data_IF_645697690625
#
_entry.id   IF_645697690625
#
_cell.length_a   1.000
_cell.length_b   1.000
_cell.length_c   1.000
_cell.angle_alpha   90.00
_cell.angle_beta   90.00
_cell.angle_gamma   90.00
#
_symmetry.space_group_name_H-M   'P 1'
#
loop_
_entity.id
_entity.type
_entity.pdbx_description
1 polymer ?
#
# COMPACT_ATOMS: atom_id res chain seq x y z
N UNK A 1 -23.91 -24.23 -36.22
CA UNK A 1 -23.09 -23.16 -37.15
C UNK A 1 -22.43 -23.78 -37.26
N UNK A 2 -21.19 -23.85 -36.47
CA UNK A 2 -19.57 -24.03 -36.88
C UNK A 2 -19.77 -25.73 -37.54
N UNK A 3 -20.60 -26.21 -36.98
CA UNK A 3 -20.67 -27.66 -38.30
C UNK A 3 -20.96 -27.44 -39.88
N UNK A 4 -22.08 -26.32 -39.95
CA UNK A 4 -22.23 -25.84 -41.22
C UNK A 4 -21.75 -25.45 -41.82
N UNK A 5 -21.01 -24.52 -41.24
CA UNK A 5 -19.88 -23.54 -42.21
C UNK A 5 -18.05 -23.90 -41.90
N UNK A 6 -17.74 -25.10 -41.69
CA UNK A 6 -16.71 -25.66 -41.26
C UNK A 6 -15.64 -24.51 -39.96
N UNK A 7 -16.27 -23.17 -39.81
CA UNK A 7 -15.46 -22.35 -39.26
C UNK A 7 -16.05 -21.29 -38.65
N UNK A 8 -16.05 -20.30 -37.36
CA UNK A 8 -16.70 -19.53 -37.16
C UNK A 8 -16.46 -17.99 -37.95
N UNK A 9 -15.46 -18.31 -38.44
CA UNK A 9 -14.69 -16.95 -39.53
C UNK A 9 -16.09 -17.11 -40.43
N UNK A 10 -15.99 -18.04 -41.17
CA UNK A 10 -16.89 -18.28 -42.51
C UNK A 10 -18.67 -18.34 -41.63
N UNK A 11 -19.10 -18.63 -40.79
CA UNK A 11 -20.41 -18.04 -40.13
C UNK A 11 -20.76 -17.00 -40.06
N UNK A 12 -19.80 -16.24 -39.83
CA UNK A 12 -20.24 -15.00 -39.16
C UNK A 12 -20.09 -13.94 -40.25
N UNK A 13 -19.17 -14.38 -41.58
CA UNK A 13 -19.27 -13.47 -43.25
C UNK A 13 -20.65 -13.08 -43.84
N UNK A 14 -21.34 -15.01 -43.39
CA UNK A 14 -22.85 -15.21 -43.69
C UNK A 14 -23.02 -14.64 -43.56
N UNK A 15 -23.55 -14.38 -42.18
CA UNK A 15 -24.35 -14.06 -41.07
C UNK A 15 -23.98 -12.05 -41.06
N UNK A 16 -23.06 -11.43 -41.68
CA UNK A 16 -22.54 -10.03 -41.86
C UNK A 16 -23.84 -9.09 -41.50
N UNK A 17 -24.46 -9.40 -43.04
CA UNK A 17 -25.52 -8.57 -43.23
C UNK A 17 -27.00 -8.53 -42.66
N UNK A 18 -27.07 -9.74 -41.44
CA UNK A 18 -27.94 -9.78 -40.92
C UNK A 18 -28.44 -8.89 -39.86
N UNK A 19 -29.68 -8.14 -40.40
CA UNK A 19 -29.94 -6.79 -38.79
C UNK A 19 -29.48 -6.85 -37.69
N UNK A 20 -29.47 -7.62 -37.06
CA UNK A 20 -29.33 -8.16 -35.63
C UNK A 20 -27.59 -8.18 -35.51
N UNK A 21 -26.80 -8.67 -36.15
CA UNK A 21 -25.48 -8.71 -36.29
C UNK A 21 -24.77 -7.62 -36.92
N UNK A 22 -25.12 -6.61 -37.73
CA UNK A 22 -24.82 -5.05 -37.75
C UNK A 22 -24.96 -4.52 -37.01
N UNK A 23 -26.83 -4.13 -36.42
CA UNK A 23 -27.13 -3.25 -34.97
C UNK A 23 -25.72 -3.55 -33.88
N UNK A 24 -25.36 -4.90 -33.57
CA UNK A 24 -24.09 -5.10 -32.46
C UNK A 24 -22.58 -4.86 -32.77
N UNK A 25 -22.47 -4.38 -34.16
CA UNK A 25 -21.13 -4.66 -34.58
C UNK A 25 -20.51 -5.92 -33.84
N UNK A 26 -21.00 -7.01 -34.36
CA UNK A 26 -20.65 -8.10 -33.56
C UNK A 26 -19.84 -9.20 -34.15
N UNK A 27 -19.64 -8.72 -36.06
CA UNK A 27 -18.29 -9.41 -36.42
C UNK A 27 -16.82 -8.27 -35.82
N UNK A 28 -17.16 -6.83 -35.55
CA UNK A 28 -15.76 -6.56 -35.25
C UNK A 28 -15.25 -7.45 -33.61
N UNK A 29 -16.49 -7.43 -32.74
CA UNK A 29 -16.69 -7.79 -31.56
C UNK A 29 -16.19 -9.49 -31.81
N UNK A 30 -16.11 -9.97 -32.37
CA UNK A 30 -15.93 -11.61 -32.67
C UNK A 30 -14.47 -11.81 -32.95
N UNK A 31 -13.85 -10.57 -34.25
CA UNK A 31 -12.35 -10.88 -34.63
C UNK A 31 -11.85 -10.27 -33.60
N UNK A 32 -12.09 -9.71 -33.04
CA UNK A 32 -11.37 -8.66 -31.37
C UNK A 32 -11.43 -9.87 -30.52
N UNK A 33 -11.84 -10.67 -29.82
CA UNK A 33 -12.18 -11.76 -29.55
C UNK A 33 -11.19 -12.89 -29.61
N UNK A 34 -11.36 -12.94 -30.94
CA UNK A 34 -10.64 -14.48 -31.76
C UNK A 34 -8.76 -13.68 -31.80
N UNK A 35 -8.46 -13.08 -31.78
CA UNK A 35 -7.30 -11.93 -32.13
C UNK A 35 -6.66 -12.21 -30.61
N UNK A 36 -7.69 -12.08 -29.24
CA UNK A 36 -7.12 -11.97 -27.87
C UNK A 36 -6.65 -13.39 -27.62
N UNK A 37 -7.81 -14.28 -27.77
CA UNK A 37 -7.40 -15.84 -27.35
C UNK A 37 -6.32 -16.52 -28.24
N UNK A 38 -6.10 -15.73 -29.84
CA UNK A 38 -5.15 -16.41 -30.77
C UNK A 38 -3.47 -15.93 -30.28
N UNK A 39 -3.29 -14.53 -30.18
CA UNK A 39 -2.26 -13.89 -30.29
C UNK A 39 -2.59 -13.43 -29.01
N UNK A 40 -3.13 -13.78 -27.94
CA UNK A 40 -2.47 -12.98 -26.70
C UNK A 40 -1.22 -13.01 -26.27
N UNK A 41 -0.66 -11.88 -24.93
CA UNK A 41 0.68 -12.06 -25.10
C UNK A 41 0.99 -12.61 -23.67
N UNK A 42 1.68 -13.59 -23.79
CA UNK A 42 2.31 -14.92 -23.12
C UNK A 42 4.18 -14.26 -22.28
N UNK A 43 4.39 -14.93 -21.46
CA UNK A 43 5.37 -14.58 -20.79
C UNK A 43 5.85 -16.41 -21.30
N UNK A 44 6.82 -16.18 -22.39
CA UNK A 44 7.13 -17.49 -22.53
C UNK A 44 8.66 -18.50 -21.52
N UNK A 45 8.60 -19.64 -21.69
CA UNK A 45 9.84 -20.57 -20.78
C UNK A 45 10.91 -19.52 -20.71
N UNK A 46 10.86 -19.23 -21.80
CA UNK A 46 12.62 -18.78 -22.03
C UNK A 46 12.70 -17.42 -21.85
N UNK A 47 11.79 -16.61 -20.91
CA UNK A 47 11.85 -15.53 -20.38
C UNK A 47 11.64 -14.19 -21.29
N UNK A 48 11.36 -14.84 -22.89
CA UNK A 48 10.98 -14.10 -23.67
C UNK A 48 9.22 -13.51 -23.69
N UNK A 49 8.77 -12.15 -24.14
CA UNK A 49 7.70 -12.06 -23.76
C UNK A 49 6.83 -11.58 -25.35
N UNK A 50 6.21 -12.22 -25.93
CA UNK A 50 5.45 -11.71 -27.26
C UNK A 50 4.01 -12.96 -27.44
N UNK A 51 3.38 -12.47 -28.79
CA UNK A 51 1.93 -13.20 -28.94
C UNK A 51 2.35 -14.64 -28.75
N UNK A 52 1.04 -15.11 -28.43
CA UNK A 52 1.23 -16.75 -27.99
C UNK A 52 1.74 -17.44 -29.89
N UNK A 53 0.89 -16.91 -31.37
CA UNK A 53 1.37 -17.70 -32.19
C UNK A 53 2.09 -16.16 -32.98
N UNK A 54 3.29 -16.18 -32.68
CA UNK A 54 4.04 -14.84 -33.59
C UNK A 54 4.05 -14.67 -35.17
N UNK A 55 4.46 -16.23 -35.59
CA UNK A 55 4.51 -15.79 -37.16
C UNK A 55 3.02 -15.76 -37.48
N UNK A 56 1.55 -15.49 -37.07
CA UNK A 56 0.83 -15.28 -37.66
C UNK A 56 -0.24 -13.92 -37.02
N UNK A 57 0.89 -13.20 -35.87
CA UNK A 57 0.54 -12.53 -35.39
C UNK A 57 0.31 -11.21 -36.49
N UNK A 58 -0.67 -10.18 -36.38
CA UNK A 58 -0.56 -9.06 -37.10
C UNK A 58 0.32 -7.67 -36.50
N UNK A 59 0.70 -7.18 -37.29
CA UNK A 59 1.98 -6.43 -36.98
C UNK A 59 1.23 -5.49 -35.87
N UNK A 60 -0.07 -4.57 -35.99
CA UNK A 60 -1.23 -4.03 -35.27
C UNK A 60 -1.79 -4.71 -34.10
N UNK A 61 -1.25 -5.38 -33.21
CA UNK A 61 -1.91 -6.39 -32.52
C UNK A 61 -2.13 -5.45 -31.23
N UNK A 62 -1.56 -4.64 -31.14
CA UNK A 62 -1.66 -2.96 -30.36
C UNK A 62 -3.04 -2.03 -29.98
N UNK A 63 -3.27 -2.35 -31.25
CA UNK A 63 -4.46 -2.08 -31.51
C UNK A 63 -6.00 -3.12 -30.87
N UNK A 64 -5.61 -4.17 -30.74
CA UNK A 64 -6.37 -4.83 -30.29
C UNK A 64 -6.64 -5.39 -28.66
N UNK A 65 -5.15 -5.93 -28.26
CA UNK A 65 -4.86 -6.08 -27.24
C UNK A 65 -4.51 -4.98 -26.39
N UNK A 66 -4.10 -3.80 -26.86
CA UNK A 66 -3.48 -3.09 -26.42
C UNK A 66 -1.81 -2.81 -26.40
N UNK A 67 -1.30 -1.51 -25.34
CA UNK A 67 0.08 -1.46 -26.00
C UNK A 67 0.80 -2.25 -24.96
N UNK A 68 2.22 -2.96 -25.40
CA UNK A 68 2.64 -3.99 -24.41
C UNK A 68 3.59 -3.32 -23.89
N UNK A 69 3.86 -3.93 -22.05
CA UNK A 69 4.37 -3.53 -21.11
C UNK A 69 6.15 -3.59 -21.56
N UNK A 70 7.28 -2.72 -21.25
CA UNK A 70 8.48 -3.88 -20.80
C UNK A 70 8.43 -5.05 -20.17
N UNK A 71 9.37 -5.63 -20.94
CA UNK A 71 9.55 -7.20 -20.25
C UNK A 71 9.92 -7.34 -19.02
N UNK A 72 10.26 -6.22 -18.45
CA UNK A 72 10.55 -6.27 -16.89
C UNK A 72 9.18 -6.76 -16.04
N UNK A 73 8.27 -5.61 -16.62
CA UNK A 73 6.90 -5.19 -16.05
C UNK A 73 6.12 -6.69 -15.98
N UNK A 74 6.67 -7.63 -16.64
CA UNK A 74 5.70 -8.82 -16.68
C UNK A 74 6.54 -10.12 -16.25
N UNK A 75 7.77 -9.98 -15.96
CA UNK A 75 8.61 -10.79 -14.66
C UNK A 75 8.16 -10.24 -13.58
N UNK A 76 8.21 -9.32 -13.11
CA UNK A 76 7.44 -8.96 -12.09
C UNK A 76 6.17 -9.48 -11.05
N UNK A 77 5.64 -9.36 -12.17
CA UNK A 77 4.07 -9.37 -12.63
C UNK A 77 3.99 -10.98 -12.45
N UNK A 78 4.63 -11.62 -12.84
CA UNK A 78 4.43 -13.32 -12.97
C UNK A 78 4.99 -14.03 -11.69
N UNK A 79 5.93 -13.45 -10.94
CA UNK A 79 6.94 -13.41 -9.68
C UNK A 79 6.09 -13.16 -8.31
N UNK A 80 4.91 -12.38 -8.78
CA UNK A 80 4.01 -11.07 -7.61
C UNK A 80 5.02 -10.32 -6.88
N UNK A 81 5.80 -9.69 -7.57
CA UNK A 81 6.83 -9.06 -7.12
C UNK A 81 6.11 -7.46 -7.15
N UNK A 82 5.56 -7.26 -7.92
CA UNK A 82 4.12 -5.92 -8.30
C UNK A 82 2.71 -6.01 -7.99
N UNK A 83 2.03 -5.34 -7.98
CA UNK A 83 0.62 -5.44 -7.85
C UNK A 83 0.11 -4.73 -9.49
N UNK A 84 -1.28 -5.44 -9.55
CA UNK A 84 -1.67 -5.43 -10.81
C UNK A 84 -2.47 -4.20 -11.10
N UNK A 85 -2.75 -3.12 -10.11
CA UNK A 85 -3.33 -1.87 -10.00
C UNK A 85 -2.29 -0.78 -10.68
N UNK A 86 -0.62 -1.29 -10.68
CA UNK A 86 0.23 0.40 -11.12
C UNK A 86 -0.12 -0.15 -12.24
N UNK A 87 0.25 -1.18 -12.90
CA UNK A 87 0.20 -1.36 -14.32
C UNK A 87 -1.07 -1.38 -15.44
N UNK A 88 -2.26 -1.32 -14.26
CA UNK A 88 -3.59 -1.52 -15.28
C UNK A 88 -3.39 0.18 -15.06
N UNK A 89 -3.33 1.05 -14.32
CA UNK A 89 -3.12 2.26 -14.55
C UNK A 89 -2.43 3.09 -15.59
N UNK A 90 -1.42 1.93 -16.01
CA UNK A 90 -0.53 2.54 -17.30
C UNK A 90 -0.80 2.21 -18.51
N UNK A 91 -1.92 0.93 -18.25
CA UNK A 91 -2.58 0.56 -19.89
C UNK A 91 -3.69 1.31 -20.31
N UNK A 92 -4.61 1.45 -18.53
CA UNK A 92 -5.58 2.41 -19.01
C UNK A 92 -5.77 3.71 -18.99
N UNK A 93 -4.35 4.44 -18.68
CA UNK A 93 -4.53 5.57 -18.44
C UNK A 93 -5.33 6.51 -17.16
N UNK A 94 -6.18 5.37 -16.83
CA UNK A 94 -6.36 5.75 -15.14
C UNK A 94 -6.21 4.99 -14.23
N UNK A 95 -5.84 6.07 -13.11
CA UNK A 95 -5.67 5.15 -11.77
C UNK A 95 -7.09 5.59 -10.89
N UNK A 96 -7.81 4.41 -10.99
CA UNK A 96 -9.18 4.16 -10.24
C UNK A 96 -9.33 4.15 -8.48
N UNK A 97 -9.99 5.00 -8.22
CA UNK A 97 -10.22 5.08 -6.76
C UNK A 97 -11.72 4.58 -6.33
N UNK A 98 -11.23 3.50 -5.68
CA UNK A 98 -13.11 2.35 -5.63
C UNK A 98 -12.99 3.41 -3.96
N UNK A 99 -14.64 3.34 -3.69
CA UNK A 99 -14.93 3.13 -2.54
C UNK A 99 -14.76 2.04 -1.48
N UNK A 100 -14.55 2.77 -0.20
CA UNK A 100 -13.97 1.90 0.69
C UNK A 100 -15.24 1.00 0.98
N UNK A 101 -14.55 0.25 2.06
CA UNK A 101 -15.76 -1.04 3.05
C UNK A 101 -16.79 -0.33 3.75
N UNK A 102 -16.61 1.31 4.29
CA UNK A 102 -17.01 2.27 5.02
C UNK A 102 -17.97 3.29 4.11
N UNK A 103 -18.56 2.54 2.93
CA UNK A 103 -18.36 4.10 1.68
C UNK A 103 -17.47 5.34 1.43
N UNK A 104 -16.68 5.32 2.92
CA UNK A 104 -15.88 6.40 2.33
C UNK A 104 -16.19 7.94 2.47
N UNK A 105 -17.40 8.07 3.44
CA UNK A 105 -18.35 9.47 3.54
C UNK A 105 -17.86 10.55 4.46
N UNK A 106 -15.99 10.25 4.87
CA UNK A 106 -15.75 11.04 5.88
C UNK A 106 -14.83 11.71 4.96
N UNK A 107 -15.01 13.55 5.09
CA UNK A 107 -14.17 14.68 4.89
C UNK A 107 -12.69 14.10 4.68
N UNK A 108 -12.12 13.88 6.26
CA UNK A 108 -11.04 13.42 6.53
C UNK A 108 -10.53 12.05 5.46
N UNK A 109 -11.43 11.16 5.54
CA UNK A 109 -10.89 10.37 4.02
C UNK A 109 -10.79 10.85 2.17
N UNK A 110 -12.03 12.16 2.85
CA UNK A 110 -11.69 12.63 0.91
C UNK A 110 -10.14 13.42 0.71
N UNK A 111 -9.94 14.39 2.07
CA UNK A 111 -9.10 15.33 2.03
C UNK A 111 -7.56 14.67 1.93
N UNK A 112 -7.87 13.46 2.66
CA UNK A 112 -6.70 12.69 2.70
C UNK A 112 -6.02 12.11 0.88
N UNK A 113 -7.04 11.49 0.50
CA UNK A 113 -6.96 11.40 -1.32
C UNK A 113 -6.28 12.54 -1.81
N UNK A 114 -7.53 13.70 -1.85
CA UNK A 114 -6.95 14.70 -2.44
C UNK A 114 -5.63 15.38 -2.51
N UNK A 115 -5.18 15.38 -1.01
CA UNK A 115 -3.47 15.48 -0.64
C UNK A 115 -2.81 14.53 -1.20
N UNK A 116 -2.94 13.65 -1.79
CA UNK A 116 -1.92 12.24 -2.24
C UNK A 116 -2.06 12.69 -3.57
N UNK A 117 -3.38 12.71 -4.14
CA UNK A 117 -3.62 12.67 -5.89
C UNK A 117 -2.59 13.81 -6.25
N UNK A 118 -1.89 15.15 -5.87
CA UNK A 118 -0.96 16.19 -6.17
C UNK A 118 0.13 15.80 -6.01
N UNK A 119 0.89 15.24 -4.92
CA UNK A 119 1.92 14.46 -4.38
C UNK A 119 2.12 13.00 -5.03
N UNK A 120 1.88 12.41 -4.00
CA UNK A 120 2.73 11.20 -4.15
C UNK A 120 2.40 10.27 -5.38
N UNK A 121 1.08 10.25 -5.93
CA UNK A 121 0.62 9.41 -7.07
C UNK A 121 0.81 10.31 -8.34
N UNK A 122 0.91 11.73 -8.25
CA UNK A 122 1.44 12.53 -9.55
C UNK A 122 2.92 12.21 -9.59
N UNK A 123 4.17 11.52 -8.80
CA UNK A 123 4.93 11.55 -8.39
C UNK A 123 5.34 10.21 -8.99
N UNK A 124 4.75 9.78 -8.63
CA UNK A 124 5.25 8.00 -8.96
C UNK A 124 4.66 7.61 -10.55
N UNK A 125 3.61 8.45 -11.05
CA UNK A 125 3.19 8.57 -12.28
C UNK A 125 3.96 9.32 -13.57
N UNK A 126 4.60 10.06 -13.10
CA UNK A 126 5.57 11.04 -13.99
C UNK A 126 6.77 10.01 -13.71
N UNK A 127 7.41 10.12 -12.84
CA UNK A 127 8.70 8.59 -12.69
C UNK A 127 8.61 7.67 -13.40
N UNK A 128 7.18 6.68 -13.36
CA UNK A 128 6.76 5.62 -14.32
C UNK A 128 7.07 5.93 -15.97
N UNK A 129 5.80 6.86 -16.14
CA UNK A 129 5.71 7.02 -17.34
C UNK A 129 7.26 7.78 -18.05
N UNK A 130 8.02 8.58 -17.56
CA UNK A 130 9.15 8.65 -17.22
C UNK A 130 10.44 7.45 -18.21
N UNK A 131 10.23 6.64 -17.70
CA UNK A 131 11.09 5.04 -17.82
C UNK A 131 10.37 4.00 -18.66
N UNK A 132 9.43 4.30 -18.72
CA UNK A 132 8.28 2.67 -19.64
C UNK A 132 8.89 3.24 -21.21
N UNK A 133 9.00 4.25 -21.51
CA UNK A 133 9.62 5.09 -23.25
C UNK A 133 8.57 5.72 -23.67
N UNK A 134 8.55 5.92 -24.64
CA UNK A 134 8.11 7.53 -25.89
C UNK A 134 6.38 7.25 -25.55
N UNK A 135 5.94 6.41 -26.00
CA UNK A 135 4.38 6.17 -25.68
C UNK A 135 4.17 6.22 -24.38
N UNK A 136 3.85 6.04 -23.03
CA UNK A 136 3.73 6.37 -21.86
C UNK A 136 4.36 7.33 -21.68
N UNK A 137 5.22 8.22 -22.28
CA UNK A 137 5.44 9.66 -21.31
C UNK A 137 4.63 10.62 -22.32
N UNK A 138 3.89 9.97 -23.28
CA UNK A 138 2.91 10.73 -24.10
C UNK A 138 1.46 10.57 -23.40
N UNK A 139 1.61 9.54 -23.38
CA UNK A 139 0.12 9.15 -22.61
C UNK A 139 -0.46 10.25 -21.02
N UNK A 140 -1.52 10.65 -21.44
CA UNK A 140 -2.23 11.13 -20.25
C UNK A 140 -3.09 10.40 -19.54
N UNK A 141 -2.24 10.21 -18.04
CA UNK A 141 -2.89 9.80 -17.11
C UNK A 141 -3.79 10.70 -16.31
N UNK A 142 -4.91 9.78 -15.77
CA UNK A 142 -5.89 10.88 -14.85
C UNK A 142 -6.54 9.50 -13.58
N UNK A 143 -6.39 10.38 -12.09
CA UNK A 143 -6.83 9.66 -10.89
C UNK A 143 -8.82 10.31 -11.07
N UNK A 144 -9.42 9.17 -11.31
CA UNK A 144 -10.82 8.86 -10.91
C UNK A 144 -11.02 8.28 -9.53
N UNK A 145 -11.74 9.21 -9.09
CA UNK A 145 -12.57 8.91 -7.75
C UNK A 145 -14.22 8.51 -7.79
N UNK A 146 -14.17 7.66 -7.18
CA UNK A 146 -15.89 7.23 -6.90
C UNK A 146 -16.82 8.36 -6.37
N UNK A 147 -16.13 9.62 -5.54
CA UNK A 147 -17.00 10.55 -4.79
C UNK A 147 -17.10 11.64 -5.66
N UNK A 148 -16.54 11.58 -6.64
CA UNK A 148 -15.98 12.59 -8.12
C UNK A 148 -15.97 12.28 -9.38
N UNK A 149 -16.72 11.52 -9.96
CA UNK A 149 -16.70 10.28 -10.86
C UNK A 149 -16.60 11.13 -12.11
N UNK A 150 -17.11 12.40 -12.08
CA UNK A 150 -16.86 13.52 -13.27
C UNK A 150 -15.70 14.69 -13.37
N UNK A 151 -15.34 14.71 -12.08
CA UNK A 151 -13.84 15.10 -12.31
C UNK A 151 -12.87 14.73 -12.37
N UNK A 152 -11.91 15.04 -13.35
CA UNK A 152 -10.51 14.05 -14.02
C UNK A 152 -9.42 14.81 -13.56
N UNK A 153 -8.91 14.51 -12.51
CA UNK A 153 -7.71 15.08 -11.76
C UNK A 153 -6.62 14.33 -12.43
N UNK A 154 -5.46 15.38 -13.12
CA UNK A 154 -4.32 14.82 -14.46
C UNK A 154 -3.27 14.51 -13.75
N UNK A 155 -3.04 13.39 -13.23
CA UNK A 155 -1.89 12.71 -12.32
C UNK A 155 -0.31 13.25 -13.63
N UNK A 156 -0.25 12.66 -14.90
CA UNK A 156 0.56 12.77 -15.87
C UNK A 156 -0.01 13.29 -17.05
N UNK A 157 0.75 14.26 -17.99
CA UNK A 157 0.82 14.42 -19.39
C UNK A 157 1.59 14.79 -20.19
N UNK A 158 1.91 15.15 -21.27
CA UNK A 158 2.91 15.66 -22.21
C UNK A 158 3.17 17.06 -21.63
N UNK A 159 2.93 17.73 -21.49
CA UNK A 159 3.35 19.06 -20.58
C UNK A 159 3.96 18.89 -19.28
N UNK A 160 3.72 17.71 -18.77
CA UNK A 160 4.53 17.52 -17.37
C UNK A 160 5.67 17.03 -16.99
N UNK A 161 6.35 16.49 -18.49
CA UNK A 161 7.42 15.45 -17.98
C UNK A 161 8.59 16.32 -18.01
N UNK A 162 8.44 18.25 -18.58
CA UNK A 162 9.81 18.99 -18.34
C UNK A 162 9.96 19.23 -16.64
N UNK A 163 9.29 19.01 -15.66
CA UNK A 163 9.30 18.67 -14.33
C UNK A 163 9.89 17.47 -13.91
N UNK A 164 10.95 17.07 -13.88
CA UNK A 164 11.92 15.51 -13.64
C UNK A 164 11.54 15.43 -12.48
N UNK A 165 10.88 14.41 -12.20
CA UNK A 165 11.31 13.58 -11.08
C UNK A 165 12.43 12.58 -11.70
N UNK A 166 13.84 12.88 -11.18
CA UNK A 166 14.85 11.88 -11.18
C UNK A 166 14.27 11.09 -10.03
N UNK A 167 14.53 9.74 -10.21
CA UNK A 167 15.49 8.82 -9.07
C UNK A 167 16.43 9.45 -8.30
N UNK A 168 16.48 9.93 -7.42
CA UNK A 168 17.59 9.98 -6.02
C UNK A 168 18.82 8.90 -6.67
N UNK A 169 19.77 9.29 -6.49
CA UNK A 169 21.10 8.74 -6.88
C UNK A 169 21.08 8.24 -5.25
N UNK A 170 20.82 7.25 -4.71
CA UNK A 170 21.36 6.70 -3.89
C UNK A 170 22.22 5.25 -4.36
N UNK A 171 23.28 5.35 -4.36
CA UNK A 171 24.24 4.71 -3.98
C UNK A 171 24.29 4.11 -2.77
N UNK A 172 24.10 2.69 -2.77
CA UNK A 172 24.35 1.92 -1.34
C UNK A 172 25.77 1.49 -1.44
N UNK A 173 26.36 1.85 -0.37
CA UNK A 173 28.01 1.16 0.03
C UNK A 173 27.71 0.00 0.38
N UNK A 174 28.66 -1.14 0.79
CA UNK A 174 28.22 -2.10 1.16
C UNK A 174 28.11 -2.47 2.78
N UNK A 175 27.35 -1.51 3.53
CA UNK A 175 27.01 -0.92 4.79
C UNK A 175 25.79 -2.14 5.34
N UNK A 176 24.69 -2.35 4.17
CA UNK A 176 23.86 -3.22 4.69
C UNK A 176 23.74 -4.45 4.26
N UNK A 177 25.14 -5.12 4.60
CA UNK A 177 25.20 -6.90 4.77
C UNK A 177 24.45 -7.82 5.68
N UNK A 178 23.37 -7.04 6.35
CA UNK A 178 22.13 -7.58 7.21
C UNK A 178 20.58 -7.20 6.26
N UNK A 179 19.87 -7.85 7.33
CA UNK A 179 18.76 -6.85 6.72
C UNK A 179 18.25 -6.62 6.34
N UNK A 180 17.61 -5.53 5.33
CA UNK A 180 16.92 -4.87 5.29
C UNK A 180 15.62 -4.69 5.88
N UNK A 181 15.71 -3.43 6.88
CA UNK A 181 14.33 -2.73 7.53
C UNK A 181 14.40 -0.80 7.07
N UNK A 182 13.53 -0.97 7.34
CA UNK A 182 12.70 0.79 7.54
C UNK A 182 13.66 1.44 8.41
N UNK A 183 14.17 0.94 9.99
CA UNK A 183 14.99 1.12 10.77
C UNK A 183 16.41 1.43 10.49
N UNK A 184 16.79 0.47 9.55
CA UNK A 184 18.24 0.26 8.91
C UNK A 184 18.66 1.26 8.03
N UNK A 185 17.41 1.48 7.46
CA UNK A 185 17.37 2.52 5.89
C UNK A 185 17.24 3.84 6.62
N UNK A 186 17.04 4.09 7.81
CA UNK A 186 16.40 5.51 8.53
C UNK A 186 17.56 5.99 8.98
N UNK A 187 18.86 4.58 9.61
CA UNK A 187 19.83 5.07 10.44
C UNK A 187 20.63 5.64 9.47
N UNK A 188 20.86 5.02 8.15
CA UNK A 188 22.07 4.38 7.39
C UNK A 188 21.70 5.94 6.03
N UNK A 189 20.72 6.72 6.14
CA UNK A 189 20.23 7.27 4.93
C UNK A 189 20.81 8.64 4.22
N UNK A 190 22.15 9.28 5.35
CA UNK A 190 23.13 10.36 5.20
C UNK A 190 24.37 9.19 4.40
N UNK A 191 24.05 8.37 4.41
CA UNK A 191 25.67 7.07 3.68
C UNK A 191 24.98 6.72 2.00
N UNK A 192 23.61 5.89 2.84
CA UNK A 192 23.00 5.89 1.05
C UNK A 192 22.83 7.00 0.12
N UNK A 193 22.76 8.64 0.91
CA UNK A 193 22.19 9.73 -0.40
C UNK A 193 23.43 10.11 -0.54
N UNK A 194 24.99 9.94 -0.24
CA UNK A 194 26.34 10.24 -0.21
C UNK A 194 27.16 9.42 -1.60
N UNK A 195 26.83 8.49 -1.46
CA UNK A 195 27.26 7.46 -2.62
C UNK A 195 26.79 7.50 -3.88
N UNK A 196 28.36 7.43 -4.59
CA UNK A 196 28.17 7.36 -6.12
C UNK A 196 27.34 6.36 -6.59
N UNK A 197 26.93 7.40 -7.83
CA UNK A 197 25.86 6.70 -9.02
C UNK A 197 26.39 5.69 -9.51
N UNK A 198 25.81 4.23 -9.15
CA UNK A 198 26.25 2.98 -10.17
C UNK A 198 27.84 2.48 -9.49
N UNK A 199 27.64 2.22 -8.28
CA UNK A 199 29.11 1.56 -7.44
C UNK A 199 28.62 0.08 -7.47
N UNK A 200 29.82 -0.92 -8.03
CA UNK A 200 29.53 -2.47 -8.16
C UNK A 200 28.77 -3.01 -6.68
N UNK A 201 28.90 -2.25 -5.40
CA UNK A 201 28.34 -2.76 -4.22
C UNK A 201 27.30 -2.35 -3.73
N UNK A 202 26.26 -1.68 -4.59
CA UNK A 202 24.69 -1.20 -4.11
C UNK A 202 24.01 -2.76 -4.03
N UNK A 203 23.35 -2.52 -2.69
CA UNK A 203 22.29 -3.32 -2.65
C UNK A 203 21.20 -2.43 -3.19
N UNK A 204 20.36 -3.17 -4.00
CA UNK A 204 19.01 -2.30 -4.69
C UNK A 204 17.92 -2.20 -3.70
N UNK A 205 18.06 -2.97 -2.97
CA UNK A 205 16.48 -3.06 -1.94
C UNK A 205 16.27 -1.84 -0.67
N UNK A 206 17.85 -1.76 -0.67
CA UNK A 206 18.22 -0.51 0.22
C UNK A 206 17.71 0.94 -0.37
N UNK A 207 18.12 0.72 -1.80
CA UNK A 207 18.08 2.23 -2.42
C UNK A 207 16.56 2.48 -2.82
N UNK A 208 15.81 1.43 -2.84
CA UNK A 208 14.20 1.26 -3.43
C UNK A 208 13.52 1.76 -2.05
N UNK A 209 13.87 0.81 -0.89
CA UNK A 209 13.32 1.55 0.31
C UNK A 209 13.36 3.41 0.74
N UNK A 210 14.48 3.41 0.87
CA UNK A 210 14.97 4.53 0.69
C UNK A 210 13.95 5.67 0.06
N UNK A 211 14.21 5.44 -1.34
CA UNK A 211 13.26 5.81 -2.24
C UNK A 211 11.40 6.00 -1.74
N UNK A 212 11.32 5.05 -1.22
CA UNK A 212 9.96 5.03 -1.25
C UNK A 212 9.66 5.97 0.68
N UNK A 213 10.99 6.01 1.23
CA UNK A 213 10.68 6.87 2.59
C UNK A 213 10.69 8.24 1.96
N UNK A 214 11.63 8.82 0.78
CA UNK A 214 11.46 10.04 0.38
C UNK A 214 10.69 10.57 -0.54
N UNK A 215 9.66 9.24 -1.21
CA UNK A 215 8.73 9.58 -1.48
C UNK A 215 7.86 10.12 -0.59
N UNK A 216 7.35 9.79 0.57
CA UNK A 216 6.14 9.88 1.43
C UNK A 216 7.09 10.82 2.45
N UNK A 217 8.59 12.08 2.22
CA UNK A 217 8.54 13.11 2.87
C UNK A 217 9.35 12.75 4.17
N UNK A 218 9.69 11.53 4.41
CA UNK A 218 10.61 11.21 5.75
C UNK A 218 11.81 11.44 5.86
N UNK A 219 13.04 11.58 4.03
CA UNK A 219 14.25 11.68 3.65
C UNK A 219 14.29 13.12 2.83
N UNK A 220 14.91 13.76 3.00
CA UNK A 220 15.27 15.14 2.03
C UNK A 220 16.17 14.15 1.26
N UNK A 221 16.60 14.51 -0.48
CA UNK A 221 17.56 14.13 -0.82
C UNK A 221 18.92 13.87 -0.97
N UNK A 222 18.97 14.80 0.44
CA UNK A 222 20.84 14.96 1.05
C UNK A 222 21.10 14.10 1.84
N UNK A 223 19.68 12.83 2.09
CA UNK A 223 19.61 11.90 3.03
C UNK A 223 19.21 12.04 4.48
N UNK A 224 19.59 13.61 4.95
CA UNK A 224 18.39 14.41 6.26
C UNK A 224 17.38 13.77 6.36
N UNK A 225 17.04 13.56 7.69
CA UNK A 225 15.60 13.41 8.31
C UNK A 225 14.93 14.72 7.98
N UNK A 226 13.62 14.59 7.68
CA UNK A 226 12.55 15.85 7.58
C UNK A 226 11.85 15.49 9.18
N UNK A 227 11.36 16.72 9.72
CA UNK A 227 10.72 16.40 11.26
C UNK A 227 9.64 15.35 10.91
N UNK A 228 9.02 14.56 9.98
CA UNK A 228 8.54 13.37 10.12
C UNK A 228 9.40 12.50 10.37
N UNK A 229 10.58 12.50 9.31
CA UNK A 229 11.65 11.76 9.61
C UNK A 229 11.89 10.78 10.72
N UNK A 230 12.58 12.18 11.45
CA UNK A 230 12.65 12.47 13.03
C UNK A 230 11.90 11.38 13.67
N UNK A 231 10.76 12.18 13.53
CA UNK A 231 9.79 11.41 14.43
C UNK A 231 9.00 9.41 14.00
N UNK A 232 9.70 9.54 13.01
CA UNK A 232 9.74 7.83 12.88
C UNK A 232 10.84 7.28 13.44
N UNK A 233 12.02 7.86 13.17
CA UNK A 233 12.88 7.48 13.29
C UNK A 233 13.19 7.21 15.32
N UNK A 234 12.65 7.89 15.67
CA UNK A 234 12.00 7.99 17.85
C UNK A 234 11.40 6.70 17.61
N UNK A 235 10.11 6.68 16.72
CA UNK A 235 9.15 5.85 16.92
C UNK A 235 9.47 4.59 16.78
N UNK A 236 10.58 4.04 15.67
CA UNK A 236 11.05 2.86 15.28
C UNK A 236 11.83 2.77 16.29
N UNK A 237 13.02 3.32 17.37
CA UNK A 237 14.17 3.24 17.92
C UNK A 237 13.16 2.68 19.37
N UNK A 238 11.76 3.07 19.70
CA UNK A 238 11.06 3.27 20.54
C UNK A 238 10.36 1.91 20.69
N UNK A 239 9.89 1.27 19.19
CA UNK A 239 9.35 -0.40 18.96
C UNK A 239 10.65 -0.92 19.42
N UNK A 240 11.63 -0.79 18.71
CA UNK A 240 12.74 -1.90 19.29
C UNK A 240 13.18 -2.30 20.32
N UNK A 241 13.41 -1.08 21.27
CA UNK A 241 12.84 -1.15 22.87
C UNK A 241 11.96 -1.85 23.61
N UNK A 242 11.16 -1.63 23.04
CA UNK A 242 9.94 -2.70 23.88
C UNK A 242 9.63 -3.68 23.74
N UNK A 243 9.54 -4.36 22.30
CA UNK A 243 9.66 -5.78 22.02
C UNK A 243 10.58 -6.35 22.52
N UNK A 244 11.56 -6.49 22.73
CA UNK A 244 12.89 -7.06 22.82
C UNK A 244 13.61 -8.27 22.03
N UNK A 245 12.80 -9.09 21.29
CA UNK A 245 13.04 -9.37 20.00
C UNK A 245 13.07 -8.39 18.88
N UNK A 246 13.41 -8.77 17.83
CA UNK A 246 13.61 -8.25 16.58
C UNK A 246 12.12 -7.81 16.33
N UNK A 247 11.26 -6.11 16.03
CA UNK A 247 9.95 -6.06 15.67
C UNK A 247 9.78 -6.86 14.46
N UNK A 248 8.78 -7.85 14.28
CA UNK A 248 8.50 -8.21 13.15
C UNK A 248 8.08 -6.92 11.91
N UNK A 249 8.94 -7.04 10.70
CA UNK A 249 8.59 -6.02 9.27
C UNK A 249 7.86 -5.39 9.66
N UNK A 250 6.60 -5.68 9.58
CA UNK A 250 5.05 -5.49 9.53
C UNK A 250 4.81 -4.59 10.54
N UNK A 251 5.43 -4.52 11.84
CA UNK A 251 5.04 -3.52 12.87
C UNK A 251 6.10 -2.31 12.27
N UNK A 252 7.06 -2.52 11.79
CA UNK A 252 7.35 -1.28 11.26
C UNK A 252 6.63 -0.14 10.21
N UNK A 253 6.07 -1.01 9.36
CA UNK A 253 4.91 -0.65 8.59
C UNK A 253 3.87 -0.42 8.84
N UNK A 254 3.20 -0.60 10.39
CA UNK A 254 2.24 0.01 11.23
C UNK A 254 2.79 1.23 11.84
N UNK A 255 3.73 1.48 11.81
CA UNK A 255 4.54 2.57 12.73
C UNK A 255 5.20 4.07 11.69
N UNK A 256 5.17 2.75 10.48
CA UNK A 256 5.30 4.38 8.88
C UNK A 256 4.06 4.99 8.69
N UNK A 257 2.99 3.82 8.94
CA UNK A 257 1.34 3.99 8.17
C UNK A 257 0.93 5.41 9.61
N UNK A 258 1.44 4.82 11.02
CA UNK A 258 1.20 5.96 12.21
C UNK A 258 0.99 7.37 12.33
N UNK A 259 2.72 7.45 11.28
CA UNK A 259 3.49 8.54 11.34
C UNK A 259 2.64 9.36 9.93
N UNK A 260 2.88 8.83 9.03
CA UNK A 260 1.56 9.74 8.01
C UNK A 260 0.44 9.73 8.88
N UNK A 261 -0.40 9.31 9.37
CA UNK A 261 -1.47 9.66 9.91
C UNK A 261 -1.36 10.64 10.87
N UNK A 262 -0.29 10.75 11.77
CA UNK A 262 -0.57 11.69 12.73
C UNK A 262 -0.15 13.11 11.87
N UNK A 263 1.17 13.19 10.85
CA UNK A 263 0.94 14.33 9.81
C UNK A 263 -0.21 14.63 9.44
N UNK A 264 -0.78 13.97 8.67
CA UNK A 264 -2.02 14.40 8.06
C UNK A 264 -3.68 14.67 9.49
N UNK A 265 -2.68 14.68 10.71
CA UNK A 265 -3.86 14.75 11.68
C UNK A 265 -5.41 13.78 11.60
N UNK A 266 -5.34 12.48 11.54
CA UNK A 266 -6.31 11.88 11.14
C UNK A 266 -6.12 10.56 12.12
N UNK A 267 -4.74 10.58 13.02
CA UNK A 267 -4.63 9.57 14.35
C UNK A 267 -5.03 10.68 15.40
N UNK A 268 -6.27 10.74 15.78
CA UNK A 268 -6.57 11.79 16.68
C UNK A 268 -7.79 11.28 17.29
N UNK A 269 -7.98 11.55 18.55
CA UNK A 269 -9.17 11.30 19.73
C UNK A 269 -10.43 11.64 19.62
N UNK A 270 -10.61 12.90 18.03
CA UNK A 270 -11.38 14.09 18.27
C UNK A 270 -12.64 12.45 16.83
N UNK A 271 -13.79 12.71 17.04
CA UNK A 271 -14.76 12.32 16.07
C UNK A 271 -14.52 13.29 14.73
N UNK A 272 -14.34 11.96 13.82
CA UNK A 272 -14.42 12.29 12.44
C UNK A 272 -15.80 12.86 11.70
N UNK A 273 -15.48 13.79 10.78
CA UNK A 273 -17.17 14.73 10.13
C UNK A 273 -18.36 13.42 10.39
N UNK A 274 -17.98 12.22 10.10
CA UNK A 274 -19.25 10.83 9.99
C UNK A 274 -18.63 10.19 11.49
N UNK A 275 -19.49 10.23 12.38
CA UNK A 275 -18.67 9.24 13.51
C UNK A 275 -20.21 8.21 14.06
N UNK A 276 -19.66 7.15 14.61
CA UNK A 276 -20.61 5.96 14.93
C UNK A 276 -20.33 5.81 16.29
N UNK A 277 -20.52 6.41 17.14
CA UNK A 277 -19.68 6.14 19.22
C UNK A 277 -21.02 5.59 19.31
N UNK A 278 -21.69 4.69 19.44
CA UNK A 278 -22.85 3.24 19.75
C UNK A 278 -22.63 3.10 21.27
N UNK A 279 -21.17 2.58 21.23
CA UNK A 279 -20.87 2.45 22.78
C UNK A 279 -19.97 3.12 23.88
N UNK A 280 -19.29 4.34 23.19
CA UNK A 280 -18.42 5.02 23.72
C UNK A 280 -19.53 5.75 24.49
N UNK A 281 -20.76 6.37 23.81
CA UNK A 281 -21.17 7.37 24.73
C UNK A 281 -21.90 6.82 25.55
N UNK A 282 -21.65 5.90 25.89
CA UNK A 282 -21.89 5.00 27.42
C UNK A 282 -21.43 5.53 28.80
N UNK A 283 -19.94 5.87 28.40
CA UNK A 283 -18.69 6.68 28.94
C UNK A 283 -18.75 7.99 29.16
N UNK A 284 -19.15 8.57 30.70
CA UNK A 284 -19.50 9.72 30.59
C UNK A 284 -18.26 10.31 31.08
N UNK A 285 -17.02 10.26 31.25
CA UNK A 285 -16.02 11.20 30.95
C UNK A 285 -15.23 11.04 29.46
N UNK A 286 -15.66 12.45 28.62
CA UNK A 286 -15.17 12.78 27.63
C UNK A 286 -13.84 12.15 27.36
N UNK A 287 -12.87 12.57 28.00
CA UNK A 287 -11.44 12.61 27.87
C UNK A 287 -10.85 10.90 27.75
N UNK A 288 -11.33 10.22 28.78
CA UNK A 288 -11.69 8.41 28.31
C UNK A 288 -11.65 8.63 27.13
N UNK A 289 -13.23 8.54 26.36
CA UNK A 289 -13.67 8.34 25.37
C UNK A 289 -12.65 9.30 24.33
N UNK A 290 -12.14 10.18 24.37
CA UNK A 290 -10.77 10.24 23.34
C UNK A 290 -9.26 9.32 23.29
N UNK A 291 -9.32 8.93 24.24
CA UNK A 291 -8.07 7.99 24.58
C UNK A 291 -8.20 6.73 24.04
N UNK A 292 -9.33 6.23 24.06
CA UNK A 292 -10.25 4.79 24.06
C UNK A 292 -10.29 5.29 22.37
N UNK A 293 -10.51 6.07 21.86
CA UNK A 293 -10.69 6.40 20.14
C UNK A 293 -9.11 6.34 19.36
N UNK A 294 -8.07 6.92 20.40
CA UNK A 294 -6.55 6.91 19.92
C UNK A 294 -6.07 5.52 20.07
N UNK A 295 -6.08 5.15 21.21
CA UNK A 295 -5.41 3.62 21.87
C UNK A 295 -6.17 2.68 20.35
N UNK A 296 -7.51 2.62 20.42
CA UNK A 296 -8.31 1.21 19.50
C UNK A 296 -7.99 1.94 17.80
N UNK A 297 -7.69 3.11 17.73
CA UNK A 297 -7.23 3.61 15.80
C UNK A 297 -5.56 2.83 16.22
N UNK A 298 -4.92 3.34 16.63
CA UNK A 298 -3.33 2.60 16.68
C UNK A 298 -3.35 1.03 16.86
N UNK A 299 -4.06 0.40 17.43
CA UNK A 299 -4.46 -1.14 17.53
C UNK A 299 -5.05 -1.69 16.04
N UNK A 300 -5.51 -0.91 15.82
CA UNK A 300 -6.24 -1.24 13.75
C UNK A 300 -4.83 -1.10 13.15
N UNK A 301 -3.74 -0.70 13.19
CA UNK A 301 -2.93 -0.23 12.46
C UNK A 301 -2.05 -1.31 12.39
N UNK A 302 -2.13 -2.18 13.21
CA UNK A 302 -1.10 -3.80 13.45
C UNK A 302 -1.69 -4.65 12.10
N UNK A 303 -0.52 -5.50 11.62
CA UNK A 303 -1.65 -6.83 11.08
C UNK A 303 -2.40 -7.88 12.18
N UNK A 304 -3.22 -8.11 11.54
CA UNK A 304 -3.88 -9.63 11.97
C UNK A 304 -3.07 -10.42 12.62
N UNK A 305 -3.08 -10.97 13.58
CA UNK A 305 -2.57 -12.13 13.91
C UNK A 305 -3.01 -13.36 13.09
N UNK A 306 -2.14 -14.39 13.07
CA UNK A 306 -3.05 -15.50 12.53
C UNK A 306 -4.51 -15.89 12.92
N UNK A 307 -5.22 -15.64 12.73
CA UNK A 307 -6.54 -16.09 13.82
C UNK A 307 -7.17 -17.42 13.10
N UNK A 308 -7.15 -18.36 14.14
CA UNK A 308 -8.21 -19.70 13.70
C UNK A 308 -9.24 -19.21 14.46
N UNK A 309 -10.58 -19.12 13.74
CA UNK A 309 -11.93 -18.94 14.20
C UNK A 309 -13.14 -18.48 14.23
N UNK A 310 -14.30 -17.65 14.51
CA UNK A 310 -15.42 -17.22 14.48
C UNK A 310 -14.97 -15.88 14.75
N UNK A 311 -15.23 -14.79 14.40
CA UNK A 311 -15.68 -13.26 14.69
C UNK A 311 -16.86 -13.05 15.61
N UNK A 312 -16.66 -13.03 17.38
CA UNK A 312 -17.77 -13.05 18.06
C UNK A 312 -17.93 -11.58 18.78
N UNK A 313 -17.22 -10.65 18.59
CA UNK A 313 -17.52 -9.08 18.42
C UNK A 313 -18.08 -8.57 17.38
N UNK A 314 -19.18 -7.26 17.96
CA UNK A 314 -19.62 -6.36 16.97
C UNK A 314 -18.44 -6.01 16.09
N UNK A 315 -19.21 -5.34 15.30
CA UNK A 315 -18.36 -4.36 13.85
C UNK A 315 -18.64 -2.92 14.79
N UNK A 316 -17.62 -2.64 14.61
CA UNK A 316 -17.19 -0.93 15.19
C UNK A 316 -16.67 -0.31 13.65
N UNK A 317 -18.29 0.52 13.29
CA UNK A 317 -17.92 1.69 12.45
C UNK A 317 -16.73 2.80 12.07
N UNK A 318 -16.75 3.14 13.30
CA UNK A 318 -15.74 4.50 13.40
C UNK A 318 -14.21 3.76 12.92
N UNK A 319 -13.67 2.58 13.61
CA UNK A 319 -12.72 1.72 13.52
C UNK A 319 -12.76 1.41 11.86
N UNK A 320 -13.63 1.05 11.60
CA UNK A 320 -13.83 0.42 9.80
C UNK A 320 -13.09 2.13 9.44
N UNK A 321 -13.62 3.13 9.19
CA UNK A 321 -13.90 4.20 8.82
C UNK A 321 -12.17 4.86 8.79
N UNK A 322 -11.58 4.56 9.66
CA UNK A 322 -9.95 4.40 10.49
C UNK A 322 -9.67 3.64 9.55
N UNK A 323 -10.39 2.58 9.42
CA UNK A 323 -9.04 1.01 8.70
C UNK A 323 -9.51 1.64 7.32
N UNK A 324 -9.77 1.83 6.96
CA UNK A 324 -9.77 2.32 5.45
C UNK A 324 -8.98 3.66 4.92
N UNK A 325 -8.79 4.46 5.92
CA UNK A 325 -7.94 5.97 5.81
C UNK A 325 -6.40 5.04 5.75
N UNK A 326 -6.21 4.05 7.03
CA UNK A 326 -5.25 3.54 7.22
C UNK A 326 -4.57 2.70 6.33
N UNK A 327 -5.50 1.85 5.07
CA UNK A 327 -5.06 1.18 3.98
C UNK A 327 -5.26 1.94 2.99
N UNK A 328 -5.44 3.58 2.36
CA UNK A 328 -5.15 4.28 1.82
C UNK A 328 -3.85 4.37 1.97
N UNK A 329 -3.63 4.83 2.86
CA UNK A 329 -2.15 4.96 3.41
C UNK A 329 -0.92 3.52 2.98
N UNK A 330 -1.34 2.81 3.52
CA UNK A 330 -0.49 1.49 3.52
C UNK A 330 -0.49 1.16 1.69
N UNK A 331 -1.58 1.57 0.89
CA UNK A 331 -1.90 1.71 -0.72
C UNK A 331 -0.89 2.43 -1.56
N UNK A 332 -0.71 3.54 -0.74
CA UNK A 332 0.31 4.34 -1.61
C UNK A 332 1.90 4.19 -1.19
N UNK A 333 2.25 3.58 -0.02
CA UNK A 333 3.40 2.75 0.25
C UNK A 333 3.58 1.82 -0.92
N UNK A 334 2.60 0.79 -0.80
CA UNK A 334 2.88 -0.65 -1.85
C UNK A 334 2.74 -0.24 -3.03
N UNK A 335 2.22 1.25 -3.72
CA UNK A 335 2.48 1.52 -4.90
C UNK A 335 3.70 1.98 -5.00
N UNK A 336 4.30 2.59 -3.77
CA UNK A 336 5.20 3.56 -4.04
C UNK A 336 6.75 2.44 -4.32
N UNK A 337 6.86 0.86 -3.76
CA UNK A 337 7.36 0.10 -3.27
C UNK A 337 7.55 -0.53 -4.83
N UNK A 338 6.44 -0.52 -5.25
CA UNK A 338 5.56 -1.43 -7.19
C UNK A 338 6.43 -0.29 -7.93
N UNK A 339 6.27 0.98 -7.56
CA UNK A 339 7.05 2.42 -8.75
C UNK A 339 8.42 1.71 -8.77
N UNK A 340 8.91 1.79 -7.53
CA UNK A 340 10.46 1.79 -7.38
C UNK A 340 10.97 0.84 -8.14
N UNK A 341 10.45 -0.55 -7.66
CA UNK A 341 10.75 -1.68 -8.46
C UNK A 341 10.86 -1.66 -9.90
N UNK A 342 9.48 -1.20 -10.49
CA UNK A 342 9.64 -1.08 -11.86
C UNK A 342 10.48 -0.65 -12.87
N UNK A 343 10.55 1.14 -12.08
CA UNK A 343 11.56 2.09 -12.47
C UNK A 343 13.05 1.39 -12.37
N UNK A 344 13.20 0.76 -11.22
CA UNK A 344 14.62 0.37 -11.02
C UNK A 344 15.17 -1.03 -11.93
N UNK A 345 14.10 -2.03 -12.38
CA UNK A 345 14.29 -2.90 -13.35
C UNK A 345 14.51 -2.66 -14.67
N UNK A 346 13.73 -1.50 -14.95
CA UNK A 346 13.80 -0.68 -16.22
C UNK A 346 14.85 0.20 -16.78
N UNK A 347 15.43 1.08 -15.42
CA UNK A 347 16.90 1.44 -15.45
C UNK A 347 17.98 1.11 -15.22
N UNK A 348 18.10 -0.28 -14.75
CA UNK A 348 18.96 -1.36 -15.11
C UNK A 348 20.22 -1.29 -14.04
N UNK A 349 19.37 0.54 -12.55
CA UNK A 349 20.19 0.78 -11.50
C UNK A 349 20.31 -0.84 -10.45
N UNK A 350 18.53 -1.41 -10.31
CA UNK A 350 18.89 -2.94 -9.99
C UNK A 350 19.07 -3.71 -11.09
N UNK A 351 20.43 -4.90 -11.12
CA UNK A 351 20.55 -6.18 -11.24
C UNK A 351 19.76 -6.90 -11.47
N UNK A 352 18.64 -6.78 -12.65
CA UNK A 352 18.22 -7.64 -12.59
C UNK A 352 18.08 -8.02 -13.90
N UNK A 353 19.37 -8.66 -14.64
CA UNK A 353 19.39 -9.74 -16.00
C UNK A 353 19.04 -11.08 -15.26
N UNK A 354 18.59 -11.77 -16.51
CA UNK A 354 17.72 -13.24 -16.07
C UNK A 354 18.89 -14.40 -15.27
N UNK A 355 19.49 -13.76 -14.81
CA UNK A 355 20.19 -14.92 -14.06
C UNK A 355 20.12 -15.05 -11.98
N UNK A 356 19.67 -16.66 -12.02
CA UNK A 356 19.29 -17.36 -10.88
C UNK A 356 20.09 -16.62 -9.68
N UNK A 357 20.91 -15.87 -9.64
CA UNK A 357 21.16 -15.17 -8.26
C UNK A 357 20.17 -14.13 -7.73
N UNK A 358 19.57 -14.07 -8.93
CA UNK A 358 18.89 -12.61 -8.19
C UNK A 358 17.30 -12.67 -8.19
N UNK A 359 16.86 -14.20 -8.18
CA UNK A 359 15.91 -14.76 -7.16
C UNK A 359 15.88 -14.73 -5.89
N UNK A 360 16.40 -14.42 -5.55
CA UNK A 360 16.99 -14.40 -4.10
C UNK A 360 16.62 -12.97 -3.55
N UNK A 361 17.14 -12.13 -4.54
CA UNK A 361 16.99 -10.58 -4.03
C UNK A 361 15.87 -9.90 -4.62
N UNK A 362 15.04 -10.66 -5.39
CA UNK A 362 13.68 -10.07 -5.37
C UNK A 362 12.96 -10.75 -4.34
N UNK A 363 13.15 -12.24 -4.00
CA UNK A 363 12.37 -12.63 -2.50
C UNK A 363 12.60 -11.85 -1.29
N UNK A 364 13.99 -11.35 -1.37
CA UNK A 364 14.68 -10.28 -0.70
C UNK A 364 13.36 -8.99 -0.11
N UNK A 365 13.60 -8.31 -1.66
CA UNK A 365 12.38 -7.23 -1.94
C UNK A 365 11.22 -7.51 -1.15
N UNK A 366 10.64 -8.51 -1.75
CA UNK A 366 9.46 -9.06 -1.12
C UNK A 366 9.25 -8.88 0.10
N UNK A 367 10.19 -9.31 1.60
CA UNK A 367 10.12 -9.03 2.45
C UNK A 367 10.15 -7.89 3.01
N UNK A 368 11.16 -6.98 2.36
CA UNK A 368 11.05 -6.04 3.52
C UNK A 368 10.01 -5.10 2.87
N UNK A 369 9.20 -5.14 1.85
CA UNK A 369 8.57 -4.19 1.53
C UNK A 369 6.79 -4.36 1.87
N UNK A 370 5.56 -3.90 2.03
CA UNK A 370 4.66 -4.11 2.51
C UNK A 370 4.33 -4.16 0.96
N UNK A 371 4.19 -6.01 0.55
CA UNK A 371 3.06 -6.51 -0.12
C UNK A 371 1.89 -6.13 -0.20
N UNK A 372 1.16 -6.18 0.98
CA UNK A 372 -0.37 -5.40 1.77
C UNK A 372 0.62 -5.89 3.22
N UNK A 373 0.40 -4.54 3.95
CA UNK A 373 0.44 -4.34 5.27
C UNK A 373 -1.22 -4.20 5.95
N UNK A 374 -2.18 -5.52 6.44
CA UNK A 374 -3.08 -5.22 5.99
C UNK A 374 -3.36 -4.71 7.82
N UNK A 375 -4.30 -3.45 7.61
CA UNK A 375 -4.80 -2.95 8.91
C UNK A 375 -5.56 -4.25 9.59
N UNK A 376 -5.69 -4.47 10.62
CA UNK A 376 -6.55 -5.26 11.58
C UNK A 376 -7.44 -4.22 11.97
N UNK A 377 -9.04 -4.13 11.73
CA UNK A 377 -10.21 -3.85 12.00
C UNK A 377 -10.61 -4.80 13.33
N UNK A 378 -10.51 -6.12 13.53
CA UNK A 378 -10.16 -6.59 14.36
C UNK A 378 -9.70 -6.30 15.58
N UNK A 379 -8.20 -6.38 15.76
CA UNK A 379 -7.47 -5.92 16.81
C UNK A 379 -8.25 -4.34 17.19
N UNK A 380 -7.96 -3.89 16.63
CA UNK A 380 -8.60 -2.30 16.91
C UNK A 380 -10.07 -2.66 18.03
N UNK A 381 -11.22 -3.51 17.43
CA UNK A 381 -12.09 -3.91 18.26
C UNK A 381 -11.78 -4.63 19.57
N UNK A 382 -10.89 -5.48 19.51
CA UNK A 382 -10.18 -6.14 20.62
C UNK A 382 -9.88 -4.98 22.00
N UNK A 383 -9.01 -3.73 21.33
CA UNK A 383 -8.44 -2.99 22.19
C UNK A 383 -9.48 -1.68 22.41
N UNK A 384 -10.47 -1.73 21.38
CA UNK A 384 -11.80 -0.91 21.75
C UNK A 384 -12.51 -1.45 23.10
N UNK A 385 -12.94 -2.72 22.94
CA UNK A 385 -13.55 -3.33 23.87
C UNK A 385 -12.89 -3.70 25.02
N UNK A 386 -12.15 -4.32 25.51
CA UNK A 386 -10.70 -3.78 26.72
C UNK A 386 -10.97 -2.59 27.44
N UNK A 387 -11.28 -1.55 26.39
CA UNK A 387 -10.33 -0.33 27.11
C UNK A 387 -12.29 0.35 27.32
N UNK A 388 -12.84 0.04 26.67
CA UNK A 388 -14.35 0.56 27.28
C UNK A 388 -14.94 -0.39 28.34
N UNK A 389 -14.29 -1.57 28.89
CA UNK A 389 -14.83 -2.18 29.88
C UNK A 389 -14.05 -1.79 30.97
N UNK A 390 -12.63 -1.36 30.49
CA UNK A 390 -11.99 -0.81 31.88
C UNK A 390 -12.07 0.66 32.24
N UNK A 391 -12.67 1.12 31.42
CA UNK A 391 -13.69 2.33 31.55
C UNK A 391 -14.77 2.46 32.43
N UNK A 392 -15.15 1.50 32.20
CA UNK A 392 -17.27 1.05 33.01
C UNK A 392 -16.75 0.07 34.13
N UNK A 393 -15.78 -0.40 34.09
CA UNK A 393 -16.09 -1.88 35.47
C UNK A 393 -14.51 -1.30 35.98
N UNK A 394 -13.34 -0.57 35.53
CA UNK A 394 -12.65 -0.74 36.23
C UNK A 394 -11.86 -2.40 36.26
N UNK A 395 -11.20 -2.68 37.06
CA UNK A 395 -10.27 -4.31 36.80
C UNK A 395 -10.97 -4.98 36.46
N UNK A 396 -10.43 -6.09 35.90
CA UNK A 396 -10.74 -7.39 35.60
C UNK A 396 -11.32 -7.43 34.11
N UNK A 397 -11.31 -6.61 33.43
CA UNK A 397 -11.91 -6.27 31.76
C UNK A 397 -11.34 -7.58 31.47
N UNK A 398 -10.67 -8.10 31.07
CA UNK A 398 -9.96 -8.93 30.44
C UNK A 398 -10.96 -10.50 30.15
N UNK A 399 -11.88 -10.52 31.26
CA UNK A 399 -12.83 -11.68 31.40
C UNK A 399 -13.87 -11.72 30.03
N UNK A 400 -14.40 -10.65 29.50
CA UNK A 400 -15.04 -10.68 28.57
C UNK A 400 -14.54 -11.21 27.03
N UNK A 401 -13.33 -10.72 27.03
CA UNK A 401 -12.50 -11.29 26.04
C UNK A 401 -12.14 -12.81 26.27
N UNK A 402 -11.63 -13.11 27.07
CA UNK A 402 -11.84 -14.40 27.51
C UNK A 402 -12.36 -15.54 27.51
N UNK A 403 -13.70 -14.64 27.69
CA UNK A 403 -15.37 -16.00 27.27
C UNK A 403 -15.54 -15.70 25.62
N UNK A 404 -15.50 -14.47 25.37
CA UNK A 404 -15.11 -14.20 23.65
C UNK A 404 -14.28 -15.01 22.65
N UNK A 405 -13.05 -15.73 23.22
CA UNK A 405 -12.06 -15.91 22.16
C UNK A 405 -11.41 -17.17 22.74
N UNK A 406 -12.06 -18.26 22.92
CA UNK A 406 -12.28 -19.68 23.54
C UNK A 406 -11.18 -20.03 22.58
N UNK A 407 -11.02 -20.50 21.44
CA UNK A 407 -10.00 -20.89 20.70
C UNK A 407 -8.81 -20.30 20.16
N UNK A 408 -9.08 -18.73 20.39
CA UNK A 408 -7.68 -18.15 20.21
C UNK A 408 -7.62 -16.78 20.89
N UNK A 409 -6.79 -17.28 21.84
CA UNK A 409 -6.67 -16.63 23.12
C UNK A 409 -5.11 -16.07 22.94
N UNK A 410 -4.42 -16.74 22.71
CA UNK A 410 -3.07 -16.91 22.49
C UNK A 410 -2.36 -15.73 21.32
N UNK A 411 -3.74 -15.49 20.25
CA UNK A 411 -3.40 -14.56 18.75
C UNK A 411 -4.07 -13.50 19.82
N UNK A 412 -4.99 -13.36 20.24
CA UNK A 412 -5.33 -12.42 20.98
C UNK A 412 -4.87 -11.43 21.89
N UNK A 413 -4.13 -12.03 23.08
CA UNK A 413 -2.99 -11.42 23.38
C UNK A 413 -1.38 -11.37 23.19
N UNK A 414 -0.98 -11.94 21.70
CA UNK A 414 0.05 -11.66 20.78
C UNK A 414 -0.70 -10.51 20.03
N UNK A 415 -1.77 -10.33 19.91
CA UNK A 415 -2.77 -8.99 18.98
C UNK A 415 -2.36 -7.47 19.57
N UNK A 416 -2.85 -7.48 20.98
CA UNK A 416 -2.73 -6.67 22.00
C UNK A 416 -1.45 -6.51 22.55
N UNK A 417 -0.53 -7.59 22.24
CA UNK A 417 1.08 -7.28 23.19
C UNK A 417 1.96 -6.34 21.41
N UNK A 418 1.72 -6.76 20.30
CA UNK A 418 1.96 -5.60 19.17
C UNK A 418 1.42 -4.91 18.85
N UNK A 419 0.10 -4.67 19.13
CA UNK A 419 -0.66 -2.95 19.51
C UNK A 419 -0.05 -1.80 19.95
N UNK A 420 0.38 -2.86 21.94
CA UNK A 420 0.92 -2.20 22.71
C UNK A 420 2.19 -1.45 22.45
N UNK A 421 3.20 -1.96 21.80
CA UNK A 421 4.28 -1.75 21.38
C UNK A 421 4.12 -0.88 20.10
N UNK A 422 3.60 -1.05 19.24
CA UNK A 422 2.96 0.15 18.18
C UNK A 422 2.68 1.42 18.90
N UNK A 423 1.44 1.47 19.49
CA UNK A 423 1.03 2.61 20.51
C UNK A 423 2.62 3.28 21.51
N UNK A 424 3.76 2.59 21.74
CA UNK A 424 4.79 3.06 22.55
C UNK A 424 5.44 3.84 21.08
N UNK A 425 5.76 3.51 20.09
CA UNK A 425 6.32 3.79 18.81
C UNK A 425 5.64 4.97 18.76
N UNK A 426 4.39 5.13 18.53
CA UNK A 426 3.43 6.46 18.29
C UNK A 426 3.69 7.38 19.23
N UNK A 427 3.75 7.09 20.67
CA UNK A 427 3.81 8.14 21.62
C UNK A 427 5.39 8.79 21.50
N UNK A 428 5.95 8.10 20.94
CA UNK A 428 7.95 8.75 20.38
C UNK A 428 7.59 9.10 19.78
N UNK A 429 6.93 9.00 18.32
CA UNK A 429 6.28 9.81 17.17
C UNK A 429 6.00 11.24 17.60
N UNK A 430 5.06 11.08 18.26
CA UNK A 430 3.82 12.48 18.66
C UNK A 430 4.76 13.21 19.41
N UNK A 431 5.72 13.21 20.76
CA UNK A 431 6.09 13.47 21.02
C UNK A 431 7.76 14.20 19.95
N UNK A 432 8.02 13.93 19.05
CA UNK A 432 8.88 14.63 17.85
C UNK A 432 8.29 15.40 17.25
N UNK A 433 7.09 14.93 16.70
CA UNK A 433 6.41 15.72 16.07
C UNK A 433 6.28 16.92 16.07
N UNK A 434 4.92 16.99 17.72
CA UNK A 434 4.98 18.11 17.97
C UNK A 434 3.80 18.72 18.07
N UNK A 435 2.87 17.81 16.43
CA UNK A 435 1.36 18.66 16.61
C UNK A 435 0.30 17.58 17.63
N UNK A 436 0.41 16.53 18.38
CA UNK A 436 -0.59 15.56 18.84
C UNK A 436 -0.26 15.54 20.00
N UNK A 437 0.87 15.80 20.80
CA UNK A 437 1.44 15.66 21.77
C UNK A 437 1.20 15.38 23.37
N UNK A 438 -0.39 15.80 23.97
CA UNK A 438 -0.56 15.94 24.85
C UNK A 438 -1.26 14.64 25.26
N UNK A 439 -2.57 14.52 23.83
CA UNK A 439 -3.39 13.61 24.01
C UNK A 439 -2.96 12.00 24.37
N UNK A 440 -2.18 11.72 22.85
CA UNK A 440 -1.64 10.73 22.83
C UNK A 440 -0.71 10.28 23.78
N UNK A 441 0.57 10.74 24.11
CA UNK A 441 0.84 10.64 25.47
C UNK A 441 -0.05 10.36 26.85
N UNK A 442 -0.96 10.75 26.96
CA UNK A 442 -1.93 10.99 28.47
C UNK A 442 -2.79 9.21 27.93
N UNK A 443 -3.56 9.61 26.80
CA UNK A 443 -4.07 8.52 26.33
C UNK A 443 -3.10 7.03 26.74
N UNK A 444 -1.85 6.78 26.21
CA UNK A 444 -0.84 6.30 26.37
C UNK A 444 -0.81 5.74 28.20
N UNK A 445 -0.45 6.72 28.29
CA UNK A 445 -0.44 6.71 30.39
C UNK A 445 -1.73 5.99 30.25
N UNK A 446 -2.79 6.47 30.62
CA UNK A 446 -4.38 5.89 31.19
C UNK A 446 -4.46 4.35 30.33
N UNK A 447 -3.96 3.84 29.26
CA UNK A 447 -4.55 2.91 29.23
C UNK A 447 -3.54 1.67 29.59
N UNK A 448 -2.07 2.15 29.99
CA UNK A 448 -1.33 1.45 30.69
C UNK A 448 -1.42 -0.04 31.67
N UNK A 449 -2.40 0.53 32.52
CA UNK A 449 -2.83 -0.28 33.50
C UNK A 449 -4.20 -1.00 32.99
N UNK A 450 -4.85 -0.72 32.19
CA UNK A 450 -5.98 -1.69 31.40
C UNK A 450 -5.23 -2.91 30.36
N UNK A 451 -3.84 -2.69 30.18
CA UNK A 451 -2.88 -3.19 29.05
C UNK A 451 -2.18 -4.77 30.16
N UNK A 452 -1.73 -3.86 31.08
CA UNK A 452 -0.95 -4.34 32.14
C UNK A 452 -1.55 -5.85 32.55
N UNK A 453 -2.44 -5.81 32.69
CA UNK A 453 -3.70 -7.21 32.89
C UNK A 453 -3.51 -8.14 31.57
N UNK A 454 -2.75 -7.56 30.69
CA UNK A 454 -2.98 -8.59 29.50
C UNK A 454 -1.67 -8.90 28.97
N UNK A 455 -0.68 -7.73 29.43
CA UNK A 455 1.03 -8.31 28.58
C UNK A 455 1.41 -9.40 29.53
#
# INVERSE_FOLDING_TARGET
MTHQYHSGLNAIQMLTDHPSVRATNYSDSFLRAYCIVRYHIVLHLDGSVGPLNPEFAPNDLHDIIGYRLPVAAYHLLARGAIHPPILNMLVNGSWLEFSPPDNGESREYHRLITQWEGGVYTQQCRLLCKHLGPFFAQRKVVLQTWFEPRTEVVLHDTKSVSQGVSLPAVGAAAVLNGDISVSSVMENSRILAAAPEGSSDSNPAAELLAWVLQSLGFIVSSGEHTKLGSALNAGLQALQSQLQERPAELLQWAVVAAAVLIDQGLLTGEKWSVSYDDELSLITDAQQQKFIRIVARIATLTPPGARRGSWKFGYNRDLLAFSSAARLVQKAVGSSADTARLVGAITGSAALAPESTQLLQLQELRRTMPLECTTSNATGVLAYVLLVDYARNGAGCWARIQTAAEESLVDARQALRDAWGVAGAVRAIAKVHGNADKDIANAYSWAQTAFSEVL
#
